data_IF_843941869849
#
_entry.id   IF_843941869849
#
_cell.length_a   1.000
_cell.length_b   1.000
_cell.length_c   1.000
_cell.angle_alpha   90.00
_cell.angle_beta   90.00
_cell.angle_gamma   90.00
#
_symmetry.space_group_name_H-M   'P 1'
#
loop_
_entity.id
_entity.type
_entity.pdbx_description
1 polymer ?
#
# COMPACT_ATOMS: atom_id res chain seq x y z
N UNK A 1 -3.12 6.39 -14.62
CA UNK A 1 -2.94 4.96 -14.45
C UNK A 1 -4.27 3.97 -14.15
N UNK A 2 -4.24 2.61 -14.41
CA UNK A 2 -5.80 2.13 -13.57
C UNK A 2 -5.67 2.31 -11.82
N UNK A 3 -6.51 2.36 -11.65
CA UNK A 3 -6.90 1.93 -9.99
C UNK A 3 -7.30 0.39 -9.96
N UNK A 4 -6.22 -0.10 -8.66
CA UNK A 4 -6.60 -1.60 -8.45
C UNK A 4 -7.74 -1.63 -7.13
N UNK A 5 -7.44 -0.68 -6.45
CA UNK A 5 -8.00 -0.32 -4.94
C UNK A 5 -8.60 0.69 -4.72
N UNK A 6 -9.51 1.40 -4.47
CA UNK A 6 -9.84 2.68 -4.20
C UNK A 6 -10.90 2.45 -2.95
N UNK A 7 -10.68 2.40 -1.80
CA UNK A 7 -11.50 2.38 -0.83
C UNK A 7 -10.91 3.04 0.66
N UNK A 8 -12.20 3.03 1.71
CA UNK A 8 -11.98 3.29 3.27
C UNK A 8 -11.80 2.19 3.64
N UNK A 9 -11.31 1.47 4.72
CA UNK A 9 -10.98 0.36 5.46
C UNK A 9 -10.12 0.27 6.64
N UNK A 10 -10.93 -0.07 7.94
CA UNK A 10 -10.05 -0.33 9.11
C UNK A 10 -8.58 -0.86 9.26
N UNK A 11 -7.55 -0.63 9.65
CA UNK A 11 -6.27 -1.67 10.17
C UNK A 11 -7.09 -2.97 11.10
N UNK A 12 -6.92 -3.74 10.86
CA UNK A 12 -6.50 -4.80 11.73
C UNK A 12 -6.31 -4.90 13.33
N UNK A 13 -6.11 -6.10 13.98
CA UNK A 13 -5.70 -5.64 15.52
C UNK A 13 -4.14 -5.24 15.54
N UNK A 14 -3.31 -5.76 14.59
CA UNK A 14 -2.06 -5.55 14.59
C UNK A 14 -1.59 -4.34 14.21
N UNK A 15 -2.41 -3.54 13.59
CA UNK A 15 -2.01 -2.14 12.97
C UNK A 15 -1.51 -1.88 11.51
N UNK A 16 -1.78 -3.37 10.85
CA UNK A 16 -1.59 -3.53 8.96
C UNK A 16 -3.03 -3.12 8.18
N UNK A 17 -2.86 -3.09 7.24
CA UNK A 17 -3.99 -3.38 6.14
C UNK A 17 -2.87 -4.45 5.33
N UNK A 18 -3.80 -5.58 5.22
CA UNK A 18 -3.63 -6.65 4.35
C UNK A 18 -4.13 -5.96 2.48
N UNK A 19 -3.35 -6.11 1.55
CA UNK A 19 -3.97 -5.86 0.23
C UNK A 19 -3.67 -7.42 -0.40
N UNK A 20 -4.23 -7.70 -1.73
CA UNK A 20 -3.84 -8.40 -2.64
C UNK A 20 -3.52 -7.83 -4.02
N UNK A 21 -2.69 -8.13 -4.53
CA UNK A 21 -1.95 -7.11 -6.09
C UNK A 21 -2.06 -8.34 -7.08
N UNK A 22 -2.39 -8.13 -8.21
CA UNK A 22 -1.67 -8.75 -8.96
C UNK A 22 -0.45 -8.97 -9.15
N UNK A 23 0.42 -10.11 -9.36
CA UNK A 23 1.51 -10.69 -9.78
C UNK A 23 2.71 -9.66 -10.95
N UNK A 24 3.59 -9.91 -11.14
CA UNK A 24 4.63 -8.92 -12.25
C UNK A 24 4.34 -7.21 -12.61
N UNK A 25 4.09 -6.52 -11.99
CA UNK A 25 3.30 -5.22 -11.74
C UNK A 25 4.04 -4.03 -11.02
N UNK A 26 4.48 -2.96 -11.10
CA UNK A 26 4.84 -1.98 -10.56
C UNK A 26 3.37 -1.20 -10.00
N UNK A 27 2.88 -0.64 -8.89
CA UNK A 27 2.37 -0.03 -8.24
C UNK A 27 2.66 1.36 -7.48
N UNK A 28 1.99 2.53 -7.33
CA UNK A 28 1.97 3.48 -6.36
C UNK A 28 0.89 3.20 -5.24
N UNK A 29 1.32 3.27 -4.06
CA UNK A 29 0.18 2.82 -2.55
C UNK A 29 0.50 4.64 -2.36
N UNK A 30 -1.14 5.07 -1.94
CA UNK A 30 -1.47 6.16 -1.76
C UNK A 30 -2.54 5.82 -0.32
N UNK A 31 -1.97 6.39 0.68
CA UNK A 31 -2.81 6.43 1.41
C UNK A 31 -2.71 7.61 2.70
N UNK A 32 -3.80 8.02 2.38
CA UNK A 32 -4.57 9.43 3.41
C UNK A 32 -5.46 9.06 5.19
N UNK A 33 -5.31 9.48 5.65
CA UNK A 33 -6.19 9.46 7.14
C UNK A 33 -5.83 10.80 8.06
N UNK A 34 -7.11 10.98 8.41
CA UNK A 34 -7.03 12.88 9.08
C UNK A 34 -6.43 13.53 8.80
N UNK A 35 -6.76 13.75 7.07
CA UNK A 35 -5.68 14.84 7.01
C UNK A 35 -4.49 15.16 6.39
N UNK A 36 -3.72 13.75 6.95
CA UNK A 36 -2.11 13.58 6.47
C UNK A 36 -2.67 12.69 5.19
N UNK A 37 -0.91 12.49 4.45
CA UNK A 37 -0.75 11.85 3.48
C UNK A 37 0.43 10.98 3.30
N UNK A 38 0.40 10.11 2.63
CA UNK A 38 1.73 9.31 2.43
C UNK A 38 1.38 8.51 1.08
N UNK A 39 2.69 8.65 0.32
CA UNK A 39 3.21 7.88 -1.22
C UNK A 39 4.41 7.24 -1.30
N UNK A 40 4.57 5.85 -1.65
CA UNK A 40 5.06 4.71 -2.26
C UNK A 40 5.30 3.94 -3.23
N UNK A 41 6.24 3.74 -4.05
CA UNK A 41 6.25 3.13 -5.69
C UNK A 41 6.48 1.14 -4.83
N UNK A 42 5.66 0.83 -4.91
CA UNK A 42 5.88 -0.99 -4.92
C UNK A 42 6.11 -1.45 -5.98
N UNK A 43 7.02 -2.78 -6.21
CA UNK A 43 6.97 -3.68 -7.38
C UNK A 43 6.41 -5.16 -6.59
N UNK A 44 5.96 -6.01 -7.61
CA UNK A 44 5.00 -7.32 -7.01
C UNK A 44 5.91 -8.39 -8.45
N UNK A 45 6.86 -8.29 -8.31
CA UNK A 45 7.33 -9.11 -9.61
C UNK A 45 8.53 -10.02 -9.11
N UNK A 46 9.55 -9.46 -8.12
CA UNK A 46 10.67 -10.44 -7.14
C UNK A 46 9.57 -11.28 -6.01
N UNK A 47 10.12 -12.04 -5.81
CA UNK A 47 10.19 -12.84 -4.16
C UNK A 47 10.81 -11.62 -3.31
N UNK A 48 11.69 -11.04 -3.34
CA UNK A 48 12.61 -10.05 -3.28
C UNK A 48 11.84 -8.30 -2.53
N UNK A 49 10.31 -8.77 -3.46
CA UNK A 49 10.20 -7.42 -3.23
C UNK A 49 8.96 -7.44 -2.13
N UNK A 50 8.99 -5.78 -1.30
CA UNK A 50 8.67 -6.12 0.10
C UNK A 50 7.42 -6.17 0.15
N UNK A 51 6.59 -7.23 1.47
CA UNK A 51 5.78 -7.47 1.56
C UNK A 51 5.39 -7.18 2.91
N UNK A 52 6.08 -6.24 3.63
CA UNK A 52 6.09 -5.71 4.48
C UNK A 52 6.41 -4.02 4.94
N UNK A 53 5.50 -3.22 4.67
CA UNK A 53 5.78 -1.35 4.43
C UNK A 53 5.65 -1.12 5.31
N UNK A 54 6.31 -0.54 6.33
CA UNK A 54 6.41 0.06 7.80
C UNK A 54 6.93 1.58 7.56
N UNK A 55 7.38 2.28 6.61
CA UNK A 55 8.16 3.81 6.05
C UNK A 55 7.18 4.62 5.61
N UNK A 56 5.82 4.39 5.28
CA UNK A 56 4.88 5.66 5.22
C UNK A 56 4.46 6.10 6.09
N UNK A 57 5.13 7.18 6.46
CA UNK A 57 4.77 8.17 7.61
C UNK A 57 3.87 9.65 6.91
N UNK A 58 2.75 9.63 7.07
CA UNK A 58 1.74 11.00 6.83
C UNK A 58 1.95 11.78 7.50
N UNK A 59 2.00 12.86 6.51
CA UNK A 59 2.49 14.44 6.56
C UNK A 59 0.72 15.43 6.82
#
# INVERSE_FOLDING_TARGET
GQILIDETRPTFDNGFVGVWLPRDIDVVVAIEYNGGSARTDLSTRSDEDPTCVTTMRLS
#
